data_IF_260851910157
#
_entry.id   IF_260851910157
#
_cell.length_a   1.000
_cell.length_b   1.000
_cell.length_c   1.000
_cell.angle_alpha   90.00
_cell.angle_beta   90.00
_cell.angle_gamma   90.00
#
_symmetry.space_group_name_H-M   'P 1'
#
loop_
_entity.id
_entity.type
_entity.pdbx_description
1 polymer ?
#
# COMPACT_ATOMS: atom_id res chain seq x y z
N UNK A 1 -2.13 15.73 1.96
CA UNK A 1 -1.47 14.33 2.40
C UNK A 1 -0.97 14.42 3.81
N UNK A 2 -0.86 14.04 4.87
CA UNK A 2 0.09 14.70 5.89
C UNK A 2 1.53 13.72 5.62
N UNK A 3 2.46 14.20 4.99
CA UNK A 3 3.90 12.89 4.91
C UNK A 3 4.43 13.01 6.38
N UNK A 4 4.22 13.60 6.97
CA UNK A 4 4.92 13.85 8.58
C UNK A 4 4.11 12.60 9.10
N UNK A 5 2.75 12.44 9.37
CA UNK A 5 2.47 11.39 9.97
C UNK A 5 2.31 10.26 9.58
N UNK A 6 2.00 9.70 7.85
CA UNK A 6 2.39 8.36 7.31
C UNK A 6 4.12 8.48 7.32
N UNK A 7 5.21 8.83 7.36
CA UNK A 7 5.53 8.47 7.89
C UNK A 7 6.66 7.55 9.12
N UNK A 8 5.36 8.43 10.31
CA UNK A 8 5.53 8.10 11.36
C UNK A 8 4.46 6.57 11.56
N UNK A 9 3.47 6.78 10.93
CA UNK A 9 2.61 5.16 11.21
C UNK A 9 3.66 4.00 10.22
N UNK A 10 4.12 4.01 9.20
CA UNK A 10 4.89 3.61 8.36
C UNK A 10 6.31 2.66 8.94
N UNK A 11 7.02 4.11 9.45
CA UNK A 11 8.40 3.52 10.05
C UNK A 11 8.32 2.95 11.75
N UNK A 12 6.91 3.31 12.16
CA UNK A 12 7.28 3.03 13.69
C UNK A 12 6.15 2.36 14.10
N UNK A 13 5.35 1.78 13.45
CA UNK A 13 4.06 0.75 13.42
C UNK A 13 3.46 -0.61 12.58
N UNK A 14 4.28 -0.47 10.96
CA UNK A 14 4.56 -1.37 10.11
C UNK A 14 5.27 -2.31 10.70
N UNK A 15 4.81 -3.53 10.17
CA UNK A 15 5.71 -4.47 9.91
C UNK A 15 7.03 -4.77 8.97
N UNK A 16 6.32 -4.16 7.35
CA UNK A 16 6.93 -3.94 6.12
C UNK A 16 7.92 -3.26 6.37
N UNK A 17 7.43 -1.81 6.74
CA UNK A 17 8.08 0.00 6.63
C UNK A 17 9.45 0.19 7.62
N UNK A 18 9.43 -1.30 9.07
CA UNK A 18 9.85 -0.33 10.42
C UNK A 18 11.07 0.39 10.18
N UNK A 19 11.78 1.62 10.62
CA UNK A 19 12.46 2.34 10.91
C UNK A 19 13.10 2.64 9.25
N UNK A 20 12.30 2.79 8.49
CA UNK A 20 12.25 3.61 7.09
C UNK A 20 12.39 5.09 7.32
N UNK A 21 13.36 5.75 6.89
CA UNK A 21 14.14 6.57 7.16
C UNK A 21 12.99 7.71 6.59
N UNK A 22 13.25 9.25 6.64
CA UNK A 22 12.32 10.21 6.22
C UNK A 22 12.82 10.37 4.54
N UNK A 23 13.93 9.91 4.54
CA UNK A 23 14.41 10.26 3.03
C UNK A 23 13.77 9.51 1.64
N UNK A 24 13.91 7.77 2.45
CA UNK A 24 13.59 6.96 2.06
C UNK A 24 11.72 7.29 1.43
N UNK A 25 11.01 7.52 2.24
CA UNK A 25 10.07 7.88 2.51
C UNK A 25 9.47 8.69 1.77
N UNK A 26 10.17 9.49 1.47
CA UNK A 26 10.09 11.06 0.52
C UNK A 26 9.98 10.47 -0.89
N UNK A 27 11.00 10.13 -1.55
CA UNK A 27 11.75 9.51 -2.31
C UNK A 27 10.66 8.41 -2.95
N UNK A 28 10.44 7.62 -1.85
CA UNK A 28 9.12 6.38 -2.66
C UNK A 28 7.88 6.84 -2.80
N UNK A 29 7.43 8.38 -1.86
CA UNK A 29 6.02 9.12 -2.47
C UNK A 29 6.02 9.69 -3.43
N UNK A 30 7.24 10.35 -3.90
CA UNK A 30 7.40 10.77 -4.74
C UNK A 30 7.27 9.85 -6.39
N UNK A 31 8.09 8.75 -6.62
CA UNK A 31 8.00 8.14 -7.47
C UNK A 31 6.60 6.98 -7.04
N UNK A 32 5.75 7.35 -6.57
CA UNK A 32 4.31 7.06 -6.65
C UNK A 32 3.22 7.71 -7.03
N UNK A 33 2.06 6.77 -7.16
CA UNK A 33 0.34 7.27 -6.82
C UNK A 33 0.14 7.60 -5.47
N UNK A 34 -0.15 8.40 -5.05
CA UNK A 34 -0.70 8.04 -3.18
C UNK A 34 -1.76 8.23 -3.35
N UNK A 35 -2.50 7.60 -1.92
CA UNK A 35 -3.77 7.41 -1.81
C UNK A 35 -4.08 8.13 -0.46
N UNK A 36 -4.87 8.58 0.29
CA UNK A 36 -5.45 9.31 1.52
C UNK A 36 -7.08 9.37 2.06
N UNK A 37 -7.10 8.57 3.40
CA UNK A 37 -8.55 9.09 3.41
C UNK A 37 -8.59 9.55 4.58
N UNK A 38 -9.25 10.83 5.06
CA UNK A 38 -9.54 11.79 5.53
C UNK A 38 -10.71 11.90 6.01
N UNK A 39 -10.48 12.47 7.76
CA UNK A 39 -12.15 12.18 8.27
C UNK A 39 -12.86 13.58 7.67
N UNK A 40 -13.78 13.95 7.10
CA UNK A 40 -14.17 14.46 6.82
C UNK A 40 -13.42 15.50 5.84
N UNK A 41 -14.12 16.16 5.35
CA UNK A 41 -13.44 17.36 4.61
C UNK A 41 -12.26 18.15 5.61
N UNK A 42 -10.90 18.31 5.40
CA UNK A 42 -10.10 19.27 6.31
C UNK A 42 -9.37 18.27 7.42
N UNK A 43 -10.48 17.41 7.59
CA UNK A 43 -9.70 16.16 8.78
C UNK A 43 -8.53 15.80 8.87
N UNK A 44 -8.58 15.24 9.85
CA UNK A 44 -6.99 14.27 9.76
C UNK A 44 -7.41 13.17 8.98
N UNK A 45 -5.72 12.38 8.52
CA UNK A 45 -5.40 11.91 8.02
C UNK A 45 -6.46 10.37 8.61
N UNK A 46 -6.75 9.41 7.69
CA UNK A 46 -6.93 7.99 8.55
C UNK A 46 -6.58 7.16 7.94
N UNK A 47 -5.86 7.02 6.53
CA UNK A 47 -5.19 6.30 6.01
C UNK A 47 -4.69 6.01 4.78
N UNK A 48 -3.76 5.29 4.70
CA UNK A 48 -2.90 5.52 3.54
C UNK A 48 -2.63 4.31 2.30
N UNK A 49 -2.46 4.30 1.02
CA UNK A 49 -1.78 3.75 0.15
C UNK A 49 -0.89 4.15 -0.86
N UNK A 50 -0.24 3.68 -1.64
CA UNK A 50 0.70 4.08 -2.94
C UNK A 50 0.73 3.11 -3.71
N UNK A 51 0.72 3.03 -4.69
CA UNK A 51 0.76 2.23 -6.59
C UNK A 51 2.00 3.12 -6.96
N UNK A 52 2.91 1.94 -7.07
CA UNK A 52 4.08 1.61 -8.22
C UNK A 52 3.49 1.56 -9.60
N UNK A 53 3.86 2.41 -10.44
CA UNK A 53 3.50 1.68 -11.85
C UNK A 53 3.83 2.34 -12.98
N UNK A 54 4.18 1.67 -13.93
CA UNK A 54 4.43 2.72 -15.32
C UNK A 54 3.61 3.57 -15.79
N UNK A 55 2.23 3.15 -15.57
CA UNK A 55 0.71 3.66 -15.84
C UNK A 55 0.29 2.83 -17.14
N UNK A 56 0.92 1.53 -17.55
CA UNK A 56 0.18 0.93 -18.62
C UNK A 56 0.12 -0.10 -18.54
N UNK A 57 1.16 -0.84 -18.06
CA UNK A 57 1.23 -2.51 -17.61
C UNK A 57 0.91 -3.30 -16.31
N UNK A 58 1.33 -2.54 -15.59
CA UNK A 58 1.89 -3.18 -13.65
C UNK A 58 1.13 -2.24 -13.23
N UNK A 59 0.77 -2.34 -12.13
CA UNK A 59 0.77 -1.59 -10.60
C UNK A 59 1.41 -2.97 -9.49
N UNK A 60 2.04 -2.18 -8.35
CA UNK A 60 2.61 -2.58 -7.08
C UNK A 60 1.93 -1.82 -6.09
N UNK A 61 0.79 -2.02 -5.27
CA UNK A 61 0.06 -1.59 -4.37
C UNK A 61 1.21 -1.65 -2.85
N UNK A 62 1.49 -0.83 -2.76
CA UNK A 62 2.40 -1.13 -1.09
C UNK A 62 2.14 -0.24 -0.13
N UNK A 63 2.30 -0.30 1.21
CA UNK A 63 2.09 0.79 2.38
C UNK A 63 0.77 0.87 2.73
N UNK A 64 -0.14 0.70 2.60
CA UNK A 64 -1.38 0.58 2.90
C UNK A 64 -1.59 0.39 4.55
N UNK A 65 -2.01 1.23 4.57
CA UNK A 65 -1.92 1.34 6.64
C UNK A 65 -3.52 2.36 6.80
N UNK A 66 -3.96 1.64 7.69
CA UNK A 66 -5.16 2.28 8.13
C UNK A 66 -5.13 2.52 9.92
N UNK A 67 -5.01 4.30 10.42
CA UNK A 67 -4.63 4.57 11.67
C UNK A 67 -5.41 3.74 12.77
N UNK A 68 -4.45 3.56 13.56
CA UNK A 68 -5.47 2.27 14.67
C UNK A 68 -6.64 2.87 15.21
N UNK A 69 -7.25 3.94 15.36
CA UNK A 69 -8.04 4.58 16.06
C UNK A 69 -9.35 4.50 14.70
N UNK A 70 -8.72 4.11 13.61
CA UNK A 70 -9.77 4.50 12.56
C UNK A 70 -10.07 2.77 11.74
N UNK A 71 -9.60 1.70 12.83
CA UNK A 71 -9.75 0.48 12.21
C UNK A 71 -10.97 0.01 12.53
N UNK A 72 -11.72 -0.83 11.92
CA UNK A 72 -12.80 -1.40 11.80
C UNK A 72 -14.34 -0.45 11.70
N UNK A 73 -13.63 0.39 10.76
CA UNK A 73 -14.30 1.47 10.44
C UNK A 73 -14.62 1.69 8.73
N UNK A 74 -13.93 0.43 8.17
CA UNK A 74 -14.58 0.41 6.58
C UNK A 74 -13.24 1.22 5.75
N UNK A 75 -12.12 2.14 6.43
CA UNK A 75 -11.01 2.78 5.51
C UNK A 75 -10.42 2.13 4.22
N UNK A 76 -9.91 0.56 4.79
CA UNK A 76 -9.21 -0.04 4.23
C UNK A 76 -10.40 -0.03 3.27
N UNK A 77 -11.10 -0.19 3.16
CA UNK A 77 -12.30 -0.44 1.95
C UNK A 77 -12.48 0.53 1.19
N UNK A 78 -12.43 1.69 1.81
CA UNK A 78 -11.99 3.13 0.82
C UNK A 78 -11.32 3.66 0.44
N UNK A 79 -9.79 3.00 0.67
CA UNK A 79 -8.75 3.23 0.05
C UNK A 79 -8.53 2.55 -0.52
N UNK A 80 -8.43 0.90 -1.27
CA UNK A 80 -8.59 0.24 -2.19
C UNK A 80 -9.71 0.39 -3.19
N UNK A 81 -10.93 0.73 -3.18
CA UNK A 81 -11.49 1.55 -3.87
C UNK A 81 -11.20 2.87 -4.65
N UNK A 82 -10.69 3.85 -3.68
CA UNK A 82 -9.83 4.81 -4.49
C UNK A 82 -8.70 3.96 -5.60
N UNK A 83 -7.81 2.91 -5.06
CA UNK A 83 -7.24 2.39 -5.74
C UNK A 83 -7.43 2.34 -7.06
N UNK A 84 -8.81 1.16 -6.80
CA UNK A 84 -9.03 0.53 -7.87
C UNK A 84 -9.78 1.79 -9.20
N UNK A 85 -10.15 2.43 -8.32
CA UNK A 85 -10.92 3.91 -9.54
C UNK A 85 -9.94 4.50 -10.29
N UNK A 86 -8.86 4.91 -9.19
CA UNK A 86 -8.00 5.50 -10.05
C UNK A 86 -7.03 4.75 -10.98
N UNK A 87 -7.03 3.17 -11.04
CA UNK A 87 -5.58 2.52 -11.76
C UNK A 87 -7.06 2.15 -12.92
N UNK A 88 -8.04 1.68 -12.67
CA UNK A 88 -8.92 0.88 -13.79
C UNK A 88 -8.79 1.61 -14.85
N UNK A 89 -8.76 2.97 -14.96
CA UNK A 89 -8.74 3.90 -16.92
C UNK A 89 -7.49 3.53 -17.64
N UNK A 90 -6.22 3.08 -16.70
CA UNK A 90 -5.11 2.72 -17.05
C UNK A 90 -4.90 1.49 -18.29
N UNK A 91 -5.76 0.64 -17.75
CA UNK A 91 -5.96 -0.47 -18.55
C UNK A 91 -4.63 -1.68 -18.40
N UNK A 92 -4.21 -1.45 -16.90
CA UNK A 92 -3.01 -2.90 -16.49
C UNK A 92 -3.32 -4.00 -16.68
N UNK A 93 -2.47 -4.46 -17.35
CA UNK A 93 -2.78 -6.02 -17.00
C UNK A 93 -2.76 -7.03 -15.59
N UNK A 94 -1.89 -6.29 -15.50
CA UNK A 94 -2.25 -7.04 -13.85
C UNK A 94 -1.42 -5.76 -12.89
N UNK A 95 -2.36 -5.93 -11.61
CA UNK A 95 -2.02 -5.30 -10.53
C UNK A 95 -2.08 -6.29 -9.35
N UNK A 96 -0.39 -6.24 -8.09
CA UNK A 96 0.13 -7.29 -7.34
C UNK A 96 0.39 -6.68 -5.88
N UNK A 97 0.30 -7.52 -5.56
CA UNK A 97 0.23 -6.79 -3.68
C UNK A 97 1.01 -8.04 -2.82
N UNK A 98 1.62 -7.66 -1.86
CA UNK A 98 1.96 -8.24 -0.67
C UNK A 98 0.84 -8.55 0.62
N UNK A 99 0.72 -9.87 1.11
CA UNK A 99 0.10 -9.01 2.64
C UNK A 99 0.00 -10.43 2.91
N UNK A 100 0.15 -10.55 4.10
CA UNK A 100 0.18 -11.12 5.57
C UNK A 100 -0.68 -11.73 5.72
N UNK A 101 -1.71 -11.01 6.47
CA UNK A 101 -2.81 -10.98 7.34
C UNK A 101 -4.42 -10.32 7.02
N UNK A 102 -4.49 -9.84 5.20
CA UNK A 102 -5.32 -8.67 5.40
C UNK A 102 -5.81 -9.56 3.69
N UNK A 103 -6.07 -10.95 3.30
CA UNK A 103 -6.08 -11.78 2.02
C UNK A 103 -7.83 -11.40 1.93
N UNK A 104 -8.48 -11.29 3.05
CA UNK A 104 -10.24 -11.09 2.78
C UNK A 104 -10.24 -9.57 2.24
N UNK A 105 -9.58 -8.96 2.69
CA UNK A 105 -9.69 -7.32 2.56
C UNK A 105 -9.74 -7.05 0.74
N UNK A 106 -8.46 -7.67 0.20
CA UNK A 106 -8.11 -7.55 -1.21
C UNK A 106 -9.12 -8.36 -2.23
N UNK A 107 -9.30 -9.57 -1.61
CA UNK A 107 -9.99 -10.52 -2.42
C UNK A 107 -11.85 -9.75 -2.81
N UNK A 108 -12.13 -9.01 -1.95
CA UNK A 108 -13.43 -8.37 -2.17
C UNK A 108 -12.84 -7.26 -3.72
N UNK A 109 -11.70 -6.79 -4.09
CA UNK A 109 -11.86 -6.01 -4.82
C UNK A 109 -11.11 -6.72 -6.16
N UNK A 110 -11.23 -8.13 -6.63
CA UNK A 110 -10.17 -9.38 -7.18
C UNK A 110 -9.25 -9.66 -7.29
N UNK A 111 -8.68 -9.26 -6.15
CA UNK A 111 -7.22 -9.97 -5.93
C UNK A 111 -7.28 -11.29 -5.61
N UNK A 112 -6.30 -12.12 -5.94
CA UNK A 112 -6.34 -13.43 -5.78
C UNK A 112 -4.99 -14.24 -5.33
N UNK A 113 -4.88 -15.15 -4.83
CA UNK A 113 -3.63 -15.71 -4.52
C UNK A 113 -2.96 -16.18 -5.70
N UNK A 114 -1.33 -16.49 -6.42
CA UNK A 114 -0.97 -16.89 -7.30
C UNK A 114 -1.70 -18.34 -7.78
N UNK A 115 -2.13 -18.45 -8.99
CA UNK A 115 -2.15 -20.09 -9.62
C UNK A 115 -0.77 -20.54 -9.36
N UNK A 116 0.22 -19.77 -9.80
CA UNK A 116 1.72 -20.60 -10.14
C UNK A 116 2.88 -19.46 -9.08
N UNK A 117 2.59 -20.00 -7.91
CA UNK A 117 3.44 -19.24 -6.86
C UNK A 117 5.14 -19.24 -7.25
N UNK A 118 5.12 -20.75 -7.92
CA UNK A 118 6.80 -21.55 -8.34
C UNK A 118 7.01 -19.93 -9.24
N UNK A 119 5.93 -19.91 -9.98
CA UNK A 119 6.97 -18.92 -11.03
C UNK A 119 6.80 -17.29 -10.79
N UNK A 120 7.09 -16.88 -9.28
CA UNK A 120 7.46 -15.54 -8.79
C UNK A 120 8.48 -15.63 -8.64
N UNK A 121 9.72 -14.81 -8.19
CA UNK A 121 10.88 -14.87 -8.03
C UNK A 121 10.81 -13.57 -7.33
N UNK A 122 11.56 -13.68 -6.38
CA UNK A 122 11.90 -12.15 -5.42
C UNK A 122 13.11 -12.27 -4.85
N UNK A 123 14.16 -10.86 -5.50
CA UNK A 123 15.25 -10.46 -4.87
C UNK A 123 15.44 -9.78 -3.51
N UNK A 124 15.59 -9.78 -2.20
CA UNK A 124 15.87 -8.91 -1.53
C UNK A 124 17.53 -8.03 -1.64
N UNK A 125 17.00 -6.55 -1.44
CA UNK A 125 17.70 -5.80 -1.52
C UNK A 125 19.05 -6.14 -0.11
N UNK A 126 20.20 -5.90 -0.41
CA UNK A 126 21.33 -5.87 0.77
C UNK A 126 21.48 -5.48 2.18
N UNK A 127 21.17 -6.26 3.23
CA UNK A 127 20.77 -5.94 4.23
C UNK A 127 19.43 -6.49 4.72
N UNK A 128 18.17 -6.99 3.99
CA UNK A 128 16.62 -6.85 3.85
C UNK A 128 16.24 -8.51 3.77
N UNK A 129 15.71 -8.90 4.12
CA UNK A 129 15.64 -11.01 3.64
C UNK A 129 14.07 -10.92 4.09
N UNK A 130 13.53 -12.58 4.75
CA UNK A 130 12.12 -12.74 4.80
C UNK A 130 11.90 -12.11 6.12
N UNK A 131 10.92 -11.82 6.70
CA UNK A 131 11.07 -10.81 7.79
C UNK A 131 10.71 -12.02 8.97
N UNK A 132 10.75 -10.99 9.81
CA UNK A 132 10.83 -11.40 10.60
C UNK A 132 9.77 -10.31 11.58
N UNK A 133 9.76 -10.22 10.74
CA UNK A 133 8.74 -8.62 11.55
C UNK A 133 9.79 -7.62 12.15
#
# INVERSE_FOLDING_TARGET
MDVERVHLWLSEESYWARGRTREAHDAAMAGSRNYGVFDGHGGPQLGYARAITDGATFAWIADVFVAPEARGRGVGKLIMQGIVDDLEPLGLKRTALFTEDAHGLYEKFGFQQLADPESWMLRWGRGYGPNPG
#
